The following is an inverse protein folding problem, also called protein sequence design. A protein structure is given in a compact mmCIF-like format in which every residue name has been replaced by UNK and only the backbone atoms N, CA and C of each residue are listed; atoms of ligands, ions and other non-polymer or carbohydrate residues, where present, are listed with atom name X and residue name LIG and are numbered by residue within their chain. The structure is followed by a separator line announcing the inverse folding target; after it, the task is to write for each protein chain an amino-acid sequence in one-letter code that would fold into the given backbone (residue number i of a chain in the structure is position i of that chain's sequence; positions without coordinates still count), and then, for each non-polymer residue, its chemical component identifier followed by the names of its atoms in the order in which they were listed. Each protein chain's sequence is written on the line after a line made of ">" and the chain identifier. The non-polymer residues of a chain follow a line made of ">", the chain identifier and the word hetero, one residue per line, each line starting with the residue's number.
data_IF_223543996976
#
_entry.id   IF_223543996976
#
_cell.length_a   1.000
_cell.length_b   1.000
_cell.length_c   1.000
_cell.angle_alpha   90.00
_cell.angle_beta   90.00
_cell.angle_gamma   90.00
#
_symmetry.space_group_name_H-M   'P 1'
#
loop_
_entity.id
_entity.type
_entity.pdbx_description
1 polymer ?
#
# COMPACT_ATOMS: atom_id res chain seq x y z
N UNK A 1 -15.86 25.71 -16.98
CA UNK A 1 -15.81 25.91 -15.00
C UNK A 1 -15.61 24.62 -14.78
N UNK A 2 -14.51 24.09 -13.48
CA UNK A 2 -14.06 22.95 -13.19
C UNK A 2 -14.86 22.51 -11.72
N UNK A 3 -14.83 20.82 -11.84
CA UNK A 3 -15.03 20.65 -10.32
C UNK A 3 -14.83 21.33 -9.43
N UNK A 4 -15.28 21.73 -8.55
CA UNK A 4 -14.73 21.97 -7.16
C UNK A 4 -14.18 21.45 -6.69
N UNK A 5 -12.83 21.82 -5.68
CA UNK A 5 -11.97 21.11 -4.88
C UNK A 5 -13.20 20.72 -3.79
N UNK A 6 -13.20 18.91 -3.24
CA UNK A 6 -13.55 18.72 -1.98
C UNK A 6 -12.49 18.11 -1.26
N UNK A 7 -12.76 18.75 0.01
CA UNK A 7 -11.94 18.51 1.15
C UNK A 7 -12.93 17.51 2.08
N UNK A 8 -12.52 17.04 2.52
CA UNK A 8 -12.88 15.49 3.89
C UNK A 8 -11.88 15.82 5.25
N UNK A 9 -12.86 15.31 5.89
CA UNK A 9 -12.09 15.17 7.58
C UNK A 9 -12.46 13.98 7.56
N UNK A 10 -11.27 12.59 8.15
CA UNK A 10 -12.02 11.41 8.43
C UNK A 10 -11.42 11.29 10.25
N UNK A 11 -12.33 10.68 10.57
CA UNK A 11 -12.21 10.38 12.23
C UNK A 11 -10.80 9.51 12.42
N UNK A 12 -10.51 8.48 11.23
CA UNK A 12 -8.83 8.13 11.48
C UNK A 12 -8.29 8.07 10.25
N UNK A 13 -7.11 7.30 10.35
CA UNK A 13 -6.11 7.15 9.05
C UNK A 13 -6.28 5.88 8.30
N UNK A 14 -7.48 5.15 8.63
CA UNK A 14 -7.70 3.54 8.03
C UNK A 14 -9.16 4.64 7.67
N UNK A 15 -10.16 4.64 8.02
CA UNK A 15 -11.16 5.96 7.49
C UNK A 15 -11.34 6.62 6.25
N UNK A 16 -9.87 7.29 6.46
CA UNK A 16 -9.93 8.49 5.26
C UNK A 16 -8.89 7.00 4.46
N UNK A 17 -8.13 6.51 4.14
CA UNK A 17 -7.61 5.23 3.17
C UNK A 17 -8.75 4.77 2.80
N UNK A 18 -9.96 4.24 3.40
CA UNK A 18 -11.22 3.21 3.33
C UNK A 18 -12.10 4.33 2.03
N UNK A 19 -12.23 5.52 2.46
CA UNK A 19 -12.51 6.41 1.55
C UNK A 19 -12.06 7.04 0.41
N UNK A 20 -10.68 6.67 0.39
CA UNK A 20 -10.04 7.12 -0.94
C UNK A 20 -9.97 5.68 -1.75
N UNK A 21 -10.10 4.80 -1.73
CA UNK A 21 -10.49 3.34 -2.16
C UNK A 21 -11.50 3.43 -2.84
N UNK A 22 -12.40 4.14 -2.12
CA UNK A 22 -14.04 3.97 -2.58
C UNK A 22 -13.83 4.91 -3.53
N UNK A 23 -13.70 6.41 -3.43
CA UNK A 23 -13.64 7.46 -4.31
C UNK A 23 -13.14 7.12 -5.56
N UNK A 24 -12.13 6.33 -5.44
CA UNK A 24 -10.98 5.75 -6.92
C UNK A 24 -11.92 5.08 -7.09
N UNK A 25 -12.49 3.72 -6.83
CA UNK A 25 -13.30 2.82 -7.39
C UNK A 25 -14.49 3.87 -8.33
N UNK A 26 -15.18 4.57 -7.81
CA UNK A 26 -16.09 5.62 -8.42
C UNK A 26 -15.82 5.92 -9.76
N UNK A 27 -14.44 7.01 -9.57
CA UNK A 27 -14.15 7.58 -10.72
C UNK A 27 -13.78 6.80 -11.87
N UNK A 28 -12.71 5.65 -11.30
CA UNK A 28 -12.46 5.02 -12.42
C UNK A 28 -14.15 3.97 -12.99
N UNK A 29 -14.77 3.59 -12.07
CA UNK A 29 -16.16 2.84 -12.70
C UNK A 29 -16.93 3.83 -13.61
N UNK A 30 -16.89 5.31 -13.31
CA UNK A 30 -18.00 5.95 -14.14
C UNK A 30 -17.45 5.89 -15.98
N UNK A 31 -15.88 5.37 -15.78
CA UNK A 31 -15.08 5.66 -17.20
C UNK A 31 -14.80 6.83 -17.38
N UNK A 32 -14.90 7.70 -16.44
CA UNK A 32 -14.34 9.26 -16.50
C UNK A 32 -12.90 9.92 -16.62
N UNK A 33 -12.08 8.76 -15.51
CA UNK A 33 -10.81 8.82 -15.23
C UNK A 33 -10.08 7.21 -15.39
N UNK A 34 -9.01 7.55 -15.94
CA UNK A 34 -7.92 6.13 -16.23
C UNK A 34 -7.57 6.01 -15.39
N UNK A 35 -7.06 4.46 -14.40
CA UNK A 35 -6.46 4.48 -13.15
C UNK A 35 -5.27 5.23 -13.30
N UNK A 36 -4.49 5.18 -14.09
CA UNK A 36 -3.19 6.09 -14.56
C UNK A 36 -3.28 7.59 -14.40
N UNK A 37 -4.30 8.61 -14.18
CA UNK A 37 -4.38 9.86 -14.48
C UNK A 37 -5.07 9.74 -13.28
N UNK A 38 -5.07 9.11 -11.78
CA UNK A 38 -5.38 9.00 -10.62
C UNK A 38 -4.29 9.10 -10.00
N UNK A 39 -3.46 9.85 -8.92
CA UNK A 39 -2.39 9.86 -8.29
C UNK A 39 -2.68 10.48 -6.93
N UNK A 40 -2.27 9.58 -6.06
CA UNK A 40 -2.29 9.62 -4.11
C UNK A 40 -1.13 10.52 -3.96
N UNK A 41 -1.43 11.73 -2.93
CA UNK A 41 -0.22 12.51 -2.56
C UNK A 41 -0.04 12.42 -1.00
N UNK A 42 1.29 11.69 -0.54
CA UNK A 42 1.23 12.00 0.72
C UNK A 42 2.57 12.86 1.29
N UNK A 43 2.44 12.93 2.47
CA UNK A 43 3.65 13.94 3.07
C UNK A 43 5.21 13.23 3.21
N UNK A 44 4.60 11.93 4.04
CA UNK A 44 5.62 11.11 4.53
C UNK A 44 5.47 9.68 4.49
N UNK A 45 6.36 8.84 3.91
CA UNK A 45 6.40 7.55 3.68
C UNK A 45 6.16 6.43 4.59
N UNK A 46 5.51 6.85 5.84
CA UNK A 46 4.86 6.89 7.32
C UNK A 46 3.69 6.43 6.64
N UNK A 47 2.83 7.30 6.00
CA UNK A 47 1.24 7.33 5.88
C UNK A 47 1.12 6.33 4.63
N UNK A 48 2.46 5.84 3.72
CA UNK A 48 2.09 4.75 2.88
C UNK A 48 1.88 3.56 3.10
N UNK A 49 1.52 3.21 4.35
CA UNK A 49 1.57 1.98 5.00
C UNK A 49 -0.30 1.73 5.02
N UNK A 50 -1.05 2.65 5.52
CA UNK A 50 -2.45 2.61 5.46
C UNK A 50 -3.57 2.58 3.78
N UNK A 51 -2.77 3.46 3.38
CA UNK A 51 -3.06 3.52 1.63
C UNK A 51 -2.83 2.08 0.88
N UNK A 52 -1.89 2.29 1.25
CA UNK A 52 -0.81 0.36 0.49
C UNK A 52 -2.12 -1.14 0.97
N UNK A 53 -2.25 -0.63 2.30
CA UNK A 53 -2.97 -1.93 2.51
C UNK A 53 -4.51 -2.22 2.24
N UNK A 54 -5.50 -0.80 2.32
CA UNK A 54 -6.90 -0.68 1.69
C UNK A 54 -6.53 -0.81 0.35
N UNK A 55 -5.52 -0.31 -0.18
CA UNK A 55 -5.72 -0.86 -1.43
C UNK A 55 -5.04 -2.05 -2.38
N UNK A 56 -4.71 -2.89 -1.36
CA UNK A 56 -4.39 -4.34 -1.86
C UNK A 56 -5.68 -4.77 -1.34
N UNK A 57 -6.05 -4.71 -0.30
CA UNK A 57 -7.28 -5.33 0.18
C UNK A 57 -8.56 -5.43 -0.74
N UNK A 58 -8.32 -4.18 -1.01
CA UNK A 58 -9.63 -3.91 -2.32
C UNK A 58 -9.36 -4.24 -3.43
N UNK A 59 -8.04 -5.07 -4.16
CA UNK A 59 -7.72 -5.61 -4.62
C UNK A 59 -7.07 -4.83 -6.21
N UNK A 60 -7.22 -3.18 -5.93
CA UNK A 60 -7.06 -2.15 -6.44
C UNK A 60 -5.16 -2.23 -6.66
N UNK A 61 -5.15 -2.15 -8.24
CA UNK A 61 -3.97 -2.58 -8.72
C UNK A 61 -3.16 -1.24 -8.47
N UNK A 62 -1.72 -0.90 -7.63
CA UNK A 62 -1.70 0.61 -7.52
C UNK A 62 0.19 0.48 -7.80
N UNK A 63 1.23 1.45 -7.89
CA UNK A 63 2.39 1.68 -8.38
C UNK A 63 2.63 3.06 -7.28
N UNK A 64 3.37 2.68 -6.42
CA UNK A 64 4.16 3.70 -5.52
C UNK A 64 5.83 4.02 -6.09
N UNK A 65 5.32 5.63 -6.07
CA UNK A 65 6.79 6.69 -6.59
C UNK A 65 7.76 6.92 -5.87
N UNK A 66 8.81 7.01 -5.90
CA UNK A 66 9.69 8.06 -4.64
C UNK A 66 10.51 7.10 -3.84
N UNK A 67 9.65 5.76 -3.67
CA UNK A 67 10.50 4.23 -2.42
C UNK A 67 9.92 2.95 -2.93
N UNK A 68 10.80 2.20 -2.53
CA UNK A 68 10.23 1.15 -2.17
C UNK A 68 8.75 0.78 -1.72
N UNK A 69 7.82 -0.22 -2.34
CA UNK A 69 6.66 -0.59 -1.37
C UNK A 69 7.14 -0.66 -0.35
N UNK A 70 6.06 -0.69 0.59
CA UNK A 70 6.31 -1.18 2.08
C UNK A 70 6.78 -2.46 2.29
N UNK A 71 6.25 -3.12 1.28
CA UNK A 71 6.46 -5.11 1.80
C UNK A 71 7.67 -5.23 0.76
N UNK A 72 8.18 -4.12 0.16
CA UNK A 72 9.31 -4.32 -0.45
C UNK A 72 10.82 -4.02 0.49
N UNK A 73 10.09 -3.44 1.42
CA UNK A 73 11.36 -3.01 2.26
C UNK A 73 12.33 -4.02 2.87
N UNK A 74 13.97 -4.05 2.91
CA UNK A 74 14.19 -4.99 3.49
C UNK A 74 14.58 -5.46 5.07
N UNK A 75 13.89 -4.51 5.79
CA UNK A 75 13.47 -4.97 7.05
C UNK A 75 12.28 -5.34 7.15
N UNK A 76 11.21 -5.15 6.15
CA UNK A 76 9.58 -6.03 6.28
C UNK A 76 9.65 -7.32 6.00
N UNK A 77 10.71 -7.62 4.76
CA UNK A 77 11.25 -8.69 3.98
C UNK A 77 12.05 -10.07 5.08
N UNK A 78 12.88 -9.23 6.09
CA UNK A 78 13.21 -9.82 6.99
C UNK A 78 12.89 -10.42 8.34
N UNK A 79 11.78 -9.63 8.46
CA UNK A 79 10.90 -10.08 9.56
C UNK A 79 10.24 -10.93 9.23
N UNK A 80 9.60 -10.64 8.08
CA UNK A 80 8.71 -12.29 7.55
C UNK A 80 9.07 -13.78 7.33
N UNK A 81 10.41 -13.15 6.81
CA UNK A 81 11.67 -14.50 6.39
C UNK A 81 12.15 -15.25 8.17
N UNK A 82 12.22 -14.57 8.88
CA UNK A 82 11.60 -15.39 10.61
C UNK A 82 10.41 -15.48 11.15
N UNK A 83 9.63 -14.93 10.80
CA UNK A 83 8.50 -15.79 11.04
C UNK A 83 8.04 -17.04 10.34
N UNK A 84 8.24 -17.07 8.77
CA UNK A 84 8.18 -18.25 7.71
C UNK A 84 8.56 -19.35 8.21
N UNK A 85 10.38 -18.71 8.71
CA UNK A 85 11.09 -20.35 9.58
C UNK A 85 10.41 -20.56 10.62
N UNK A 86 9.91 -19.88 11.60
CA UNK A 86 9.47 -20.33 12.81
C UNK A 86 8.31 -20.97 12.53
N UNK A 87 7.69 -21.15 11.30
CA UNK A 87 6.75 -21.79 11.26
C UNK A 87 7.27 -22.79 10.32
N UNK A 88 7.73 -22.83 9.27
CA UNK A 88 8.53 -23.73 8.49
C UNK A 88 10.04 -23.80 8.16
N UNK A 89 10.84 -24.67 9.54
CA UNK A 89 12.07 -24.68 9.15
C UNK A 89 12.57 -25.33 7.80
N UNK A 90 11.70 -25.86 6.74
CA UNK A 90 12.71 -25.86 5.86
C UNK A 90 12.60 -25.15 4.57
N UNK A 91 11.81 -23.79 4.89
CA UNK A 91 12.06 -22.79 3.77
C UNK A 91 13.43 -22.13 3.40
N UNK A 92 14.20 -22.88 2.41
CA UNK A 92 15.78 -22.37 2.06
C UNK A 92 15.85 -21.02 1.80
N UNK A 93 14.53 -20.63 0.99
CA UNK A 93 14.62 -19.48 0.34
C UNK A 93 14.71 -18.12 1.43
N UNK A 94 13.50 -18.18 2.67
CA UNK A 94 13.57 -17.47 3.73
C UNK A 94 14.49 -17.78 4.76
N UNK A 95 15.24 -18.56 4.82
CA UNK A 95 16.83 -19.31 5.47
C UNK A 95 17.96 -18.27 4.96
N UNK A 96 17.80 -18.36 3.27
CA UNK A 96 19.07 -17.63 2.74
C UNK A 96 19.04 -15.94 2.37
N UNK A 97 17.81 -15.90 2.87
CA UNK A 97 17.92 -14.47 3.40
C UNK A 97 18.33 -13.73 4.63
N UNK A 98 17.87 -14.46 5.56
CA UNK A 98 18.04 -14.06 6.99
C UNK A 98 19.60 -14.58 7.64
N UNK A 99 19.81 -15.32 7.14
CA UNK A 99 21.49 -16.28 7.32
C UNK A 99 22.25 -15.02 7.92
N UNK A 100 22.66 -13.84 7.08
CA UNK A 100 23.76 -13.36 6.56
C UNK A 100 23.46 -11.84 7.34
N UNK A 101 21.90 -12.21 8.08
CA UNK A 101 21.02 -10.63 8.01
C UNK A 101 20.86 -10.90 9.93
N UNK A 102 21.76 -10.31 10.77
CA UNK A 102 21.26 -10.32 12.21
C UNK A 102 19.67 -9.79 12.61
#
# INVERSE_FOLDING_TARGET
>A
AGEPVRVLEAPSDFAEAEWVVDELRQLVSSEDYPRREVAVLYRSNAQSRVLETQLFNAGVPYRVYGGLRFFERAEIKHALAYLRLLENPHDDTSFLRVVNFP
#
